data_IF_836269221648
#
_entry.id   IF_836269221648
#
_cell.length_a   1.000
_cell.length_b   1.000
_cell.length_c   1.000
_cell.angle_alpha   90.00
_cell.angle_beta   90.00
_cell.angle_gamma   90.00
#
_symmetry.space_group_name_H-M   'P 1'
#
loop_
_entity.id
_entity.type
_entity.pdbx_description
1 polymer ?
#
# COMPACT_ATOMS: atom_id res chain seq x y z
N UNK A 1 -17.88 -3.45 -25.52
CA UNK A 1 -17.83 -4.02 -24.28
C UNK A 1 -16.72 -2.93 -23.06
N UNK A 2 -17.74 -2.29 -21.76
CA UNK A 2 -16.81 -0.94 -21.62
C UNK A 2 -15.71 -2.53 -20.76
N UNK A 3 -14.24 -1.87 -20.92
CA UNK A 3 -13.51 -2.75 -19.79
C UNK A 3 -13.59 -2.33 -18.32
N UNK A 4 -13.46 -3.50 -17.95
CA UNK A 4 -13.57 -3.08 -16.38
C UNK A 4 -12.31 -2.89 -16.07
N UNK A 5 -12.72 -2.19 -15.08
CA UNK A 5 -10.82 -1.51 -14.77
C UNK A 5 -10.52 -2.54 -13.50
N UNK A 6 -9.03 -2.29 -13.84
CA UNK A 6 -8.51 -3.25 -13.04
C UNK A 6 -8.33 -2.99 -11.77
N UNK A 7 -8.35 -3.89 -10.68
CA UNK A 7 -8.55 -3.25 -8.97
C UNK A 7 -6.90 -3.69 -8.88
N UNK A 8 -6.54 -2.54 -7.94
CA UNK A 8 -4.95 -1.92 -8.11
C UNK A 8 -4.76 -1.23 -6.86
N UNK A 9 -3.92 -2.32 -5.97
CA UNK A 9 -3.21 -2.21 -5.14
C UNK A 9 -1.97 -1.11 -5.20
N UNK A 10 -1.46 0.11 -4.57
CA UNK A 10 0.20 0.50 -4.40
C UNK A 10 0.60 0.46 -3.05
N UNK A 11 1.96 -0.30 -3.58
CA UNK A 11 3.07 -0.81 -2.43
C UNK A 11 4.20 0.10 -2.37
N UNK A 12 4.74 0.60 -1.20
CA UNK A 12 5.78 1.29 -0.90
C UNK A 12 6.02 1.47 0.16
N UNK A 13 7.97 1.52 0.19
CA UNK A 13 8.44 1.32 1.85
C UNK A 13 7.99 2.64 2.08
N UNK A 14 8.32 2.82 3.66
CA UNK A 14 8.34 4.04 4.56
C UNK A 14 9.43 5.22 4.46
N UNK A 15 10.47 4.74 3.15
CA UNK A 15 11.40 5.44 2.99
C UNK A 15 11.02 7.11 1.86
N UNK A 16 11.60 7.79 2.06
CA UNK A 16 11.59 9.08 1.52
C UNK A 16 11.32 9.20 0.13
N UNK A 17 12.20 8.28 -0.68
CA UNK A 17 11.94 7.75 -2.36
C UNK A 17 10.82 7.12 -2.61
N UNK A 18 10.42 5.99 -1.49
CA UNK A 18 9.13 5.56 -1.46
C UNK A 18 7.83 6.08 -1.15
N UNK A 19 7.60 7.00 -0.23
CA UNK A 19 6.58 7.89 -0.29
C UNK A 19 6.18 8.86 -1.28
N UNK A 20 7.23 9.04 -1.83
CA UNK A 20 7.52 10.49 -2.79
C UNK A 20 6.82 9.46 -4.13
N UNK A 21 7.08 8.15 -4.61
CA UNK A 21 7.42 7.45 -5.74
C UNK A 21 5.51 7.11 -5.38
N UNK A 22 5.08 7.03 -4.30
CA UNK A 22 3.81 6.59 -4.16
C UNK A 22 2.41 7.82 -4.16
N UNK A 23 3.25 8.66 -3.78
CA UNK A 23 2.23 10.40 -4.17
C UNK A 23 2.54 10.58 -5.50
N UNK A 24 2.98 10.56 -5.88
CA UNK A 24 3.45 10.54 -7.67
C UNK A 24 2.66 9.55 -8.45
N UNK A 25 2.30 8.37 -8.24
CA UNK A 25 1.33 7.20 -8.66
C UNK A 25 -0.04 7.81 -8.30
N UNK A 26 -0.25 8.32 -6.63
CA UNK A 26 -1.36 8.65 -6.34
C UNK A 26 -1.92 9.73 -7.26
N UNK A 27 -0.94 10.94 -7.57
CA UNK A 27 -1.32 12.07 -8.49
C UNK A 27 -1.92 11.79 -9.56
N UNK A 28 -0.89 11.12 -10.30
CA UNK A 28 -1.64 10.45 -11.86
C UNK A 28 -2.69 9.81 -12.08
N UNK A 29 -2.75 8.74 -10.82
CA UNK A 29 -4.35 8.46 -10.59
C UNK A 29 -5.54 8.97 -10.69
N UNK A 30 -5.16 10.67 -9.50
CA UNK A 30 -6.25 11.01 -9.34
C UNK A 30 -6.53 12.46 -10.05
N UNK A 31 -5.66 12.58 -10.94
CA UNK A 31 -6.07 13.45 -12.58
C UNK A 31 -6.67 12.73 -13.39
N UNK A 32 -6.82 11.79 -13.54
CA UNK A 32 -7.43 10.92 -14.14
C UNK A 32 -6.49 10.23 -15.25
N UNK A 33 -5.04 10.40 -15.54
CA UNK A 33 -4.06 9.90 -16.12
C UNK A 33 -4.32 8.73 -16.76
N UNK A 34 -4.62 8.10 -15.50
CA UNK A 34 -4.28 6.43 -15.74
C UNK A 34 -6.15 5.82 -16.14
N UNK A 35 -6.16 5.68 -17.23
CA UNK A 35 -7.20 4.45 -17.37
C UNK A 35 -7.39 3.20 -17.19
N UNK A 36 -8.41 2.66 -16.84
CA UNK A 36 -8.61 1.44 -16.66
C UNK A 36 -8.29 0.76 -14.94
N UNK A 37 -7.97 1.57 -14.21
CA UNK A 37 -7.50 1.19 -13.08
C UNK A 37 -8.37 1.64 -11.76
N UNK A 38 -9.07 0.48 -10.56
CA UNK A 38 -9.79 1.01 -9.48
C UNK A 38 -8.38 0.66 -8.44
N UNK A 39 -7.81 1.85 -7.62
CA UNK A 39 -7.31 2.59 -7.26
C UNK A 39 -7.67 1.20 -5.79
N UNK A 40 -7.58 0.45 -5.19
CA UNK A 40 -8.33 -0.14 -4.39
C UNK A 40 -7.19 0.68 -1.99
N UNK A 41 -6.42 1.04 -2.46
CA UNK A 41 -5.60 1.78 -1.61
C UNK A 41 -4.36 1.79 -2.24
N UNK A 42 -3.35 1.82 -0.77
CA UNK A 42 -1.76 2.33 0.00
C UNK A 42 -1.80 0.95 1.06
N UNK A 43 -0.46 0.35 0.38
CA UNK A 43 0.05 -0.23 1.58
C UNK A 43 1.86 0.01 2.03
N UNK A 44 1.62 0.66 3.02
CA UNK A 44 2.86 1.34 3.82
C UNK A 44 3.75 -0.12 4.56
N UNK A 45 4.98 -0.91 3.80
CA UNK A 45 5.74 -1.31 4.71
C UNK A 45 6.93 -0.91 5.23
N UNK A 46 7.19 -0.95 6.26
CA UNK A 46 8.28 -0.07 7.24
C UNK A 46 9.71 -0.45 6.29
N UNK A 47 9.84 0.52 6.25
CA UNK A 47 11.19 0.36 5.94
C UNK A 47 12.79 0.00 6.18
N UNK A 48 12.47 0.44 7.58
CA UNK A 48 13.81 -0.73 8.83
C UNK A 48 12.97 -0.92 10.48
N UNK A 49 13.54 -1.67 10.93
CA UNK A 49 13.00 -2.02 12.22
C UNK A 49 12.72 -0.40 13.02
N UNK A 50 11.89 -0.78 14.03
CA UNK A 50 12.17 0.56 14.95
C UNK A 50 10.57 1.53 14.94
N UNK A 51 10.97 2.33 14.97
CA UNK A 51 9.60 3.83 14.99
C UNK A 51 10.13 4.40 13.52
N UNK A 52 9.01 4.93 13.04
CA UNK A 52 9.60 5.59 11.57
C UNK A 52 10.23 6.99 12.11
N UNK A 53 10.65 8.06 11.50
CA UNK A 53 10.84 9.13 12.17
C UNK A 53 9.59 9.89 11.73
N UNK A 54 9.41 11.03 12.61
CA UNK A 54 8.05 11.65 12.49
C UNK A 54 7.74 12.29 11.04
N UNK A 55 9.11 12.77 10.40
CA UNK A 55 8.80 13.86 9.12
C UNK A 55 8.11 12.81 8.08
N UNK A 56 8.50 11.09 8.32
CA UNK A 56 8.40 10.27 7.31
C UNK A 56 6.76 9.66 7.60
N UNK A 57 6.30 10.16 9.30
CA UNK A 57 5.35 9.64 9.75
C UNK A 57 4.05 10.66 8.63
N UNK A 58 4.03 11.84 9.11
CA UNK A 58 3.56 12.96 8.30
C UNK A 58 3.35 12.77 6.66
N UNK A 59 4.23 12.76 6.20
CA UNK A 59 4.25 12.32 4.78
C UNK A 59 3.81 11.31 4.69
N UNK A 60 3.71 10.10 5.02
CA UNK A 60 2.56 8.98 5.00
C UNK A 60 1.10 9.06 5.29
N UNK A 61 0.69 10.06 6.37
CA UNK A 61 -0.34 10.86 6.90
C UNK A 61 -0.85 11.53 5.88
N UNK A 62 -0.06 12.67 5.06
CA UNK A 62 -0.63 13.74 4.24
C UNK A 62 -0.87 12.78 2.74
N UNK A 63 -0.38 11.89 2.27
CA UNK A 63 -0.78 10.93 1.40
C UNK A 63 -1.61 10.30 1.15
N UNK A 64 -1.56 9.55 2.63
CA UNK A 64 -3.00 8.29 2.80
C UNK A 64 -4.46 9.33 2.72
N UNK A 65 -4.29 10.66 2.63
CA UNK A 65 -5.63 11.37 2.46
C UNK A 65 -6.14 11.61 1.12
N UNK A 66 -5.34 10.88 -0.26
CA UNK A 66 -5.68 10.81 -1.39
C UNK A 66 -6.03 9.36 -1.90
N UNK A 67 -6.28 8.31 -0.77
CA UNK A 67 -6.27 7.30 -1.51
C UNK A 67 -7.54 6.66 -0.68
N UNK A 68 -8.23 5.87 -0.98
CA UNK A 68 -9.56 4.86 -0.42
C UNK A 68 -9.13 4.38 0.96
N UNK A 69 -8.08 3.67 0.84
CA UNK A 69 -7.11 3.08 2.03
C UNK A 69 -6.00 3.27 2.06
N UNK A 70 -5.65 3.52 3.55
CA UNK A 70 -4.42 2.70 4.07
C UNK A 70 -3.72 1.31 5.05
N UNK A 71 -3.31 0.64 4.43
CA UNK A 71 -2.55 -0.10 5.21
C UNK A 71 -1.11 -0.78 5.58
N UNK A 72 -0.48 -0.20 6.74
CA UNK A 72 0.13 -0.32 7.34
C UNK A 72 1.34 -1.57 7.92
N UNK A 73 2.44 -2.26 7.35
CA UNK A 73 2.85 -3.46 7.56
C UNK A 73 3.96 -2.78 8.28
N UNK A 74 4.53 -3.81 9.53
CA UNK A 74 5.78 -3.85 10.40
C UNK A 74 7.05 -4.40 9.18
N UNK A 75 8.09 -3.58 10.02
CA UNK A 75 9.29 -4.26 9.75
C UNK A 75 9.04 -5.83 9.97
N UNK A 76 9.51 -6.80 9.43
CA UNK A 76 9.76 -8.35 9.36
C UNK A 76 10.87 -8.59 8.80
N UNK A 77 12.17 -8.64 9.75
CA UNK A 77 13.44 -9.61 9.72
C UNK A 77 13.52 -10.58 8.82
N UNK A 78 12.09 -11.61 9.19
CA UNK A 78 12.24 -12.67 8.56
C UNK A 78 11.96 -12.55 6.89
N UNK A 79 11.63 -11.73 6.76
CA UNK A 79 11.02 -11.43 4.75
C UNK A 79 12.42 -11.09 4.01
N UNK A 80 13.05 -10.53 4.94
CA UNK A 80 14.53 -10.00 4.51
C UNK A 80 15.34 -11.38 4.10
N UNK A 81 15.46 -12.68 5.05
CA UNK A 81 16.13 -13.50 5.12
C UNK A 81 15.99 -14.71 4.16
N UNK A 82 14.66 -14.04 3.28
CA UNK A 82 14.38 -14.88 2.54
C UNK A 82 13.13 -16.23 2.81
N UNK A 83 12.62 -15.52 4.04
CA UNK A 83 11.47 -16.99 4.91
C UNK A 83 10.38 -16.56 4.13
N UNK A 84 9.28 -17.48 4.10
CA UNK A 84 8.00 -17.50 3.11
C UNK A 84 7.28 -17.28 4.42
N UNK A 85 6.91 -15.42 3.17
CA UNK A 85 5.52 -14.73 4.26
C UNK A 85 4.72 -15.29 4.82
N UNK A 86 4.34 -16.80 4.30
CA UNK A 86 2.67 -17.45 4.91
C UNK A 86 2.93 -18.05 6.39
N UNK A 87 4.25 -18.15 6.87
CA UNK A 87 5.01 -18.63 8.06
C UNK A 87 4.85 -17.41 9.03
N UNK A 88 5.24 -16.26 8.74
CA UNK A 88 5.66 -15.11 9.78
C UNK A 88 4.84 -14.19 8.73
N UNK A 89 3.46 -14.42 8.75
CA UNK A 89 2.67 -12.96 8.36
C UNK A 89 1.70 -12.09 9.66
N UNK A 90 2.27 -10.72 9.59
CA UNK A 90 2.54 -9.99 10.77
C UNK A 90 0.42 -9.68 10.67
N UNK A 91 0.15 -9.84 12.04
CA UNK A 91 -1.60 -9.41 12.47
C UNK A 91 -1.89 -8.19 11.61
N UNK A 92 -0.68 -7.37 11.49
CA UNK A 92 -1.41 -5.84 10.76
C UNK A 92 -1.52 -6.34 9.34
N UNK A 93 -0.89 -7.83 8.72
CA UNK A 93 -1.60 -7.71 7.07
C UNK A 93 -3.56 -8.41 7.38
N UNK A 94 -3.85 -8.52 8.49
CA UNK A 94 -5.32 -9.02 8.68
C UNK A 94 -6.27 -8.20 8.23
N UNK A 95 -6.57 -7.21 7.88
CA UNK A 95 -6.97 -6.33 7.51
C UNK A 95 -6.76 -6.03 6.41
N UNK A 96 -5.64 -5.89 5.29
CA UNK A 96 -5.40 -6.14 4.23
C UNK A 96 -5.83 -6.76 3.26
N UNK A 97 -5.40 -8.63 4.17
CA UNK A 97 -5.87 -9.75 3.24
C UNK A 97 -7.88 -9.64 3.35
N UNK A 98 -8.27 -9.22 4.52
CA UNK A 98 -9.95 -9.47 4.70
C UNK A 98 -10.41 -8.40 3.26
N UNK A 99 -9.87 -6.80 3.37
CA UNK A 99 -10.02 -6.14 2.11
C UNK A 99 -9.83 -6.43 1.55
N UNK A 100 -9.17 -7.03 0.81
CA UNK A 100 -8.66 -7.16 -0.72
C UNK A 100 -9.50 -8.55 -1.20
N UNK A 101 -9.75 -9.51 -0.43
CA UNK A 101 -10.92 -10.43 -0.60
C UNK A 101 -12.11 -10.20 -0.73
N UNK A 102 -12.34 -9.16 0.13
CA UNK A 102 -13.60 -8.49 -0.36
C UNK A 102 -14.18 -8.01 -1.55
N UNK A 103 -12.76 -6.71 -1.79
CA UNK A 103 -12.85 -5.48 -2.97
C UNK A 103 -12.45 -6.42 -4.06
N UNK A 104 -12.30 -7.80 -4.29
CA UNK A 104 -11.91 -8.34 -5.87
C UNK A 104 -13.06 -9.45 -5.79
N UNK A 105 -13.36 -9.67 -5.21
CA UNK A 105 -14.71 -10.92 -5.56
C UNK A 105 -15.24 -10.62 -6.48
N UNK A 106 -15.06 -11.08 -7.63
CA UNK A 106 -16.36 -11.14 -8.84
C UNK A 106 -17.45 -10.87 -8.64
N UNK A 107 -18.42 -9.73 -8.46
CA UNK A 107 -20.11 -9.59 -8.92
C UNK A 107 -20.31 -9.95 -9.59
#
# INVERSE_FOLDING_TARGET
>A
MAEQPQPVVLVARSSANGIAAAQNAIQQWASGMVAGVDLLGLVVVADAPGRRPRVLQDLVRLVSGAVPRLWEIPWMEPWRLGQPPAENLPKQCAPLVRDLTRLTQPL
#
